data_IF_643267832111
#
_entry.id   IF_643267832111
#
_cell.length_a   1.000
_cell.length_b   1.000
_cell.length_c   1.000
_cell.angle_alpha   90.00
_cell.angle_beta   90.00
_cell.angle_gamma   90.00
#
_symmetry.space_group_name_H-M   'P 1'
#
loop_
_entity.id
_entity.type
_entity.pdbx_description
1 polymer ?
#
# COMPACT_ATOMS: atom_id res chain seq x y z
N UNK A 1 13.68 -13.37 36.77
CA UNK A 1 14.62 -14.14 36.75
C UNK A 1 14.55 -14.85 34.98
N UNK A 2 15.11 -14.10 34.52
CA UNK A 2 15.24 -14.74 33.02
C UNK A 2 16.54 -15.95 32.98
N UNK A 3 16.57 -16.98 32.95
CA UNK A 3 16.94 -18.02 32.80
C UNK A 3 18.10 -17.59 32.16
N UNK A 4 19.69 -17.78 32.27
CA UNK A 4 20.89 -17.88 31.25
C UNK A 4 20.68 -18.52 30.25
N UNK A 5 20.61 -18.22 29.50
CA UNK A 5 21.17 -19.16 28.03
C UNK A 5 22.64 -19.30 27.94
N UNK A 6 22.90 -20.81 28.19
CA UNK A 6 24.48 -20.68 27.97
C UNK A 6 25.16 -20.34 26.44
N UNK A 7 26.15 -19.07 27.18
CA UNK A 7 26.52 -18.49 25.63
C UNK A 7 26.71 -19.05 24.63
N UNK A 8 27.32 -20.63 24.61
CA UNK A 8 27.74 -21.72 23.64
C UNK A 8 26.64 -21.65 22.57
N UNK A 9 25.11 -21.74 23.04
CA UNK A 9 24.32 -22.10 22.28
C UNK A 9 24.07 -20.41 21.54
N UNK A 10 24.55 -20.09 21.52
CA UNK A 10 24.20 -18.50 20.63
C UNK A 10 25.11 -18.31 19.25
N UNK A 11 26.80 -18.60 20.19
CA UNK A 11 27.67 -18.46 18.90
C UNK A 11 27.57 -20.11 17.78
N UNK A 12 26.76 -20.59 17.95
CA UNK A 12 26.28 -21.55 17.19
C UNK A 12 25.13 -21.43 16.11
N UNK A 13 24.11 -20.41 16.71
CA UNK A 13 23.50 -20.43 15.75
C UNK A 13 24.24 -19.11 14.92
N UNK A 14 24.56 -18.53 15.24
CA UNK A 14 25.39 -17.35 14.59
C UNK A 14 25.94 -17.92 13.24
N UNK A 15 27.14 -18.56 13.45
CA UNK A 15 27.92 -19.14 12.84
C UNK A 15 27.24 -19.79 11.48
N UNK A 16 26.19 -20.86 12.43
CA UNK A 16 24.97 -21.25 11.30
C UNK A 16 24.60 -20.68 9.90
N UNK A 17 23.91 -19.12 10.50
CA UNK A 17 23.17 -17.84 9.53
C UNK A 17 24.65 -17.59 8.80
N UNK A 18 25.83 -17.86 9.52
CA UNK A 18 26.86 -17.05 8.40
C UNK A 18 27.44 -17.90 7.08
N UNK A 19 27.47 -19.33 7.54
CA UNK A 19 27.34 -20.32 6.53
C UNK A 19 26.57 -20.15 5.48
N UNK A 20 25.23 -20.39 6.15
CA UNK A 20 23.98 -20.80 4.89
C UNK A 20 24.03 -19.02 4.20
N UNK A 21 24.09 -17.89 5.18
CA UNK A 21 24.47 -16.77 3.87
C UNK A 21 25.03 -16.82 3.11
N UNK A 22 26.59 -17.31 3.44
CA UNK A 22 27.45 -17.44 2.46
C UNK A 22 27.05 -18.96 1.07
N UNK A 23 26.79 -19.70 1.15
CA UNK A 23 26.32 -20.74 1.01
C UNK A 23 25.22 -20.51 -0.14
N UNK A 24 24.26 -19.05 0.00
CA UNK A 24 23.29 -18.69 -0.55
C UNK A 24 24.00 -17.83 -1.78
N UNK A 25 24.72 -17.01 -1.48
CA UNK A 25 25.27 -16.14 -2.26
C UNK A 25 26.65 -16.92 -3.22
N UNK A 26 26.49 -18.23 -3.04
CA UNK A 26 27.65 -19.22 -3.85
C UNK A 26 29.00 -19.14 -3.85
N UNK A 27 29.14 -18.20 -2.30
CA UNK A 27 30.60 -17.87 -1.80
C UNK A 27 31.70 -19.35 -0.86
N UNK A 28 32.99 -19.22 -1.45
CA UNK A 28 33.67 -20.80 -0.25
C UNK A 28 34.17 -19.62 0.41
N UNK A 29 34.57 -20.58 1.23
CA UNK A 29 34.67 -19.96 2.90
C UNK A 29 36.26 -18.92 2.66
N UNK A 30 37.43 -19.15 1.28
CA UNK A 30 37.98 -18.53 1.15
C UNK A 30 37.73 -17.18 0.61
N UNK A 31 36.21 -17.29 -0.44
CA UNK A 31 36.20 -15.37 -0.90
C UNK A 31 35.84 -15.12 0.27
N UNK A 32 34.86 -15.71 1.13
CA UNK A 32 34.25 -14.89 2.52
C UNK A 32 35.89 -14.11 3.25
N UNK A 33 36.75 -15.15 3.57
CA UNK A 33 37.92 -14.70 3.90
C UNK A 33 38.42 -12.99 3.65
N UNK A 34 38.92 -13.67 2.06
CA UNK A 34 39.40 -12.39 1.31
C UNK A 34 38.15 -11.16 1.95
N UNK A 35 36.97 -11.47 1.77
CA UNK A 35 36.12 -10.07 1.79
C UNK A 35 36.29 -9.52 3.23
N UNK A 36 36.66 -9.99 4.07
CA UNK A 36 37.03 -9.88 5.83
C UNK A 36 38.15 -9.78 5.87
N UNK A 37 39.17 -9.68 4.87
CA UNK A 37 40.37 -9.40 5.16
C UNK A 37 40.86 -10.44 6.39
N UNK A 38 40.56 -11.50 6.30
CA UNK A 38 40.45 -12.73 7.25
C UNK A 38 41.52 -14.11 7.16
N UNK A 39 41.53 -14.62 7.17
CA UNK A 39 41.84 -16.06 7.18
C UNK A 39 40.86 -17.06 6.75
N UNK A 40 40.83 -18.41 6.19
CA UNK A 40 39.60 -19.20 5.70
C UNK A 40 39.42 -20.09 7.14
N UNK A 41 40.92 -20.33 7.62
CA UNK A 41 40.58 -21.23 9.32
C UNK A 41 40.13 -20.08 10.36
N UNK A 42 39.80 -18.99 9.86
CA UNK A 42 39.47 -18.29 11.19
C UNK A 42 37.63 -17.98 10.53
N UNK A 43 37.25 -17.92 9.23
CA UNK A 43 36.14 -18.13 8.96
C UNK A 43 35.26 -19.53 9.40
N UNK A 44 36.17 -20.75 9.00
CA UNK A 44 35.89 -22.06 9.54
C UNK A 44 35.56 -22.25 11.05
N UNK A 45 36.41 -21.61 11.83
CA UNK A 45 35.85 -21.12 13.39
C UNK A 45 34.79 -20.58 13.91
N UNK A 46 34.74 -19.39 13.15
CA UNK A 46 33.27 -18.28 13.14
C UNK A 46 31.98 -19.29 12.43
N UNK A 47 32.14 -19.93 11.51
CA UNK A 47 31.29 -20.85 11.31
C UNK A 47 30.64 -22.24 12.28
N UNK A 48 31.41 -22.57 12.57
CA UNK A 48 31.63 -23.57 13.74
C UNK A 48 31.05 -22.60 15.43
N UNK A 49 30.87 -22.14 15.35
CA UNK A 49 30.45 -21.19 16.75
C UNK A 49 31.93 -21.35 17.69
N UNK A 50 33.09 -21.46 17.40
CA UNK A 50 34.15 -21.63 18.25
C UNK A 50 34.94 -20.22 18.35
N UNK A 51 34.39 -19.46 18.07
CA UNK A 51 35.19 -17.46 17.97
C UNK A 51 34.35 -17.23 18.66
N UNK A 52 34.72 -16.11 19.71
CA UNK A 52 33.73 -14.74 19.92
C UNK A 52 34.04 -13.86 18.48
N UNK A 53 33.39 -13.29 18.14
CA UNK A 53 32.53 -12.17 17.59
C UNK A 53 32.56 -10.44 17.58
N UNK A 54 33.71 -9.81 17.89
CA UNK A 54 32.99 -8.32 17.83
C UNK A 54 31.52 -7.64 17.10
N UNK A 55 31.00 -7.11 17.78
CA UNK A 55 30.08 -6.39 16.61
C UNK A 55 30.41 -5.84 15.27
N UNK A 56 31.75 -4.90 15.13
CA UNK A 56 32.59 -4.23 13.91
C UNK A 56 32.57 -5.55 13.27
N UNK A 57 33.35 -6.66 13.96
CA UNK A 57 33.09 -8.47 12.90
C UNK A 57 31.91 -8.56 12.79
N UNK A 58 30.72 -8.78 13.14
CA UNK A 58 29.71 -9.12 12.85
C UNK A 58 29.20 -8.19 12.01
N UNK A 59 28.93 -6.73 11.72
CA UNK A 59 28.90 -5.48 10.54
C UNK A 59 29.18 -6.20 9.24
N UNK A 60 30.81 -6.17 9.38
CA UNK A 60 31.71 -6.24 8.05
C UNK A 60 30.98 -7.60 7.80
N UNK A 61 30.70 -8.81 8.44
CA UNK A 61 30.47 -9.64 7.76
C UNK A 61 28.76 -10.10 7.07
N UNK A 62 27.94 -9.03 7.85
CA UNK A 62 26.82 -8.64 7.26
C UNK A 62 26.79 -7.61 6.12
N UNK A 63 27.58 -7.06 5.69
CA UNK A 63 27.67 -5.92 4.55
C UNK A 63 28.39 -6.94 3.70
N UNK A 64 29.65 -7.86 4.04
CA UNK A 64 29.88 -9.25 2.89
C UNK A 64 29.45 -9.86 2.70
N UNK A 65 28.18 -10.13 3.18
CA UNK A 65 27.06 -11.04 2.54
C UNK A 65 25.93 -10.89 2.44
N UNK A 66 25.51 -9.48 2.39
CA UNK A 66 24.35 -9.11 1.86
C UNK A 66 23.28 -9.56 2.75
N UNK A 67 23.18 -9.71 4.34
CA UNK A 67 22.54 -10.56 4.81
C UNK A 67 22.82 -9.98 6.42
N UNK A 68 21.33 -9.93 6.45
CA UNK A 68 21.05 -9.22 8.61
C UNK A 68 21.36 -10.38 8.99
N UNK A 69 22.93 -10.11 9.32
CA UNK A 69 22.96 -11.42 10.19
C UNK A 69 23.03 -11.06 12.42
N UNK A 70 22.70 -9.62 11.92
CA UNK A 70 22.88 -8.38 13.44
C UNK A 70 21.39 -8.01 12.90
N UNK A 71 20.48 -8.58 13.08
CA UNK A 71 18.78 -8.03 13.34
C UNK A 71 18.78 -7.48 15.18
N UNK A 72 18.98 -6.01 15.92
CA UNK A 72 18.27 -6.22 16.99
C UNK A 72 17.06 -6.13 16.93
N UNK A 73 16.26 -7.29 16.94
CA UNK A 73 14.98 -7.96 16.95
C UNK A 73 14.67 -9.31 16.43
N UNK A 74 13.78 -9.68 16.33
CA UNK A 74 13.37 -11.04 16.25
C UNK A 74 12.98 -11.69 14.99
N UNK A 75 14.26 -12.01 13.77
CA UNK A 75 13.67 -12.55 13.08
C UNK A 75 13.68 -14.02 12.77
N UNK A 76 12.41 -14.22 13.28
CA UNK A 76 11.93 -15.19 13.36
C UNK A 76 10.13 -15.15 13.56
N UNK A 77 9.00 -16.21 12.74
CA UNK A 77 7.60 -15.98 13.48
C UNK A 77 7.21 -15.68 15.22
N UNK A 78 6.64 -14.26 14.95
CA UNK A 78 6.70 -13.56 15.62
C UNK A 78 5.21 -14.37 16.36
N UNK A 79 5.59 -15.41 17.57
CA UNK A 79 4.37 -16.13 18.28
C UNK A 79 4.58 -15.36 19.81
N UNK A 80 2.61 -14.85 19.32
CA UNK A 80 2.35 -13.87 20.62
C UNK A 80 1.48 -14.84 21.42
N UNK A 81 2.48 -15.47 22.72
CA UNK A 81 1.26 -16.11 23.93
C UNK A 81 1.48 -15.28 25.30
N UNK A 82 -0.39 -15.02 24.62
CA UNK A 82 -0.95 -14.24 25.68
C UNK A 82 -1.00 -15.15 27.35
N UNK A 83 -0.97 -14.59 28.14
CA UNK A 83 -1.54 -15.02 29.76
C UNK A 83 -3.13 -14.47 29.77
N UNK A 84 -3.87 -15.02 29.66
CA UNK A 84 -4.99 -15.50 30.78
C UNK A 84 -5.25 -14.23 31.77
N UNK A 85 -6.27 -13.93 32.45
CA UNK A 85 -6.82 -13.61 34.19
C UNK A 85 -6.48 -12.02 34.12
N UNK A 86 -5.85 -11.28 33.40
CA UNK A 86 -5.79 -9.94 33.48
C UNK A 86 -6.55 -9.00 33.30
N UNK A 87 -7.22 -8.23 34.18
CA UNK A 87 -7.65 -7.09 33.73
C UNK A 87 -7.35 -6.11 33.35
N UNK A 88 -7.49 -5.77 31.91
CA UNK A 88 -7.00 -4.18 31.17
C UNK A 88 -7.48 -3.06 31.88
N UNK A 89 -6.20 -1.74 32.34
CA UNK A 89 -6.65 -0.65 32.97
C UNK A 89 -5.79 -0.14 32.75
N UNK A 90 -6.19 1.55 32.32
CA UNK A 90 -5.13 2.29 31.51
C UNK A 90 -5.74 3.43 30.49
N UNK A 91 -4.83 4.25 29.44
CA UNK A 91 -5.54 4.55 28.73
C UNK A 91 -4.64 4.39 27.27
N UNK A 92 -4.42 3.88 26.19
CA UNK A 92 -3.55 4.15 24.83
C UNK A 92 -3.72 5.17 24.07
N UNK A 93 -2.64 5.72 23.26
CA UNK A 93 -2.63 6.76 22.26
C UNK A 93 -2.66 5.86 21.19
N UNK A 94 -4.28 6.15 20.42
CA UNK A 94 -4.36 5.73 19.33
C UNK A 94 -3.75 5.77 18.26
N UNK A 95 -2.42 5.60 17.41
CA UNK A 95 -2.10 6.17 16.32
C UNK A 95 -2.95 5.85 15.42
N UNK A 96 -2.93 7.54 14.45
CA UNK A 96 -4.62 7.01 13.59
C UNK A 96 -3.92 6.57 12.13
N UNK A 97 -5.73 6.20 12.22
CA UNK A 97 -5.67 4.63 11.37
C UNK A 97 -5.15 4.51 10.21
N UNK A 98 -4.62 3.11 9.43
CA UNK A 98 -3.86 2.33 8.71
C UNK A 98 -4.61 2.68 6.91
N UNK A 99 -5.75 3.17 7.13
CA UNK A 99 -6.31 3.04 6.04
C UNK A 99 -7.07 3.72 5.18
N UNK A 100 -7.56 4.94 5.66
CA UNK A 100 -8.20 6.31 5.50
C UNK A 100 -7.12 6.67 4.02
N UNK A 101 -5.56 6.33 4.35
CA UNK A 101 -4.70 7.11 3.65
C UNK A 101 -4.83 6.23 1.69
N UNK A 102 -4.86 5.47 2.12
CA UNK A 102 -5.07 4.16 0.98
C UNK A 102 -6.05 4.83 -0.24
N UNK A 103 -7.65 5.27 0.31
CA UNK A 103 -8.53 5.75 -1.00
C UNK A 103 -8.41 6.95 -1.19
N UNK A 104 -7.82 7.87 -0.29
CA UNK A 104 -7.20 9.21 -0.48
C UNK A 104 -6.16 9.83 -1.73
N UNK A 105 -4.86 8.64 -1.47
CA UNK A 105 -3.95 8.26 -2.68
C UNK A 105 -4.58 8.14 -4.09
N UNK A 106 -5.73 7.19 -4.10
CA UNK A 106 -6.11 6.93 -5.50
C UNK A 106 -6.80 7.92 -5.92
N UNK A 107 -7.72 8.53 -4.95
CA UNK A 107 -8.95 9.78 -5.06
C UNK A 107 -7.76 10.77 -5.72
N UNK A 108 -6.67 11.63 -5.28
CA UNK A 108 -5.70 12.42 -5.31
C UNK A 108 -5.53 12.24 -7.11
N UNK A 109 -5.56 11.19 -7.96
CA UNK A 109 -5.91 10.96 -9.73
C UNK A 109 -6.52 11.88 -10.66
N UNK A 110 -7.90 12.24 -9.68
CA UNK A 110 -8.64 12.49 -9.94
C UNK A 110 -8.56 13.97 -10.39
N UNK A 111 -7.65 14.92 -9.07
CA UNK A 111 -7.14 16.42 -9.00
C UNK A 111 -6.14 16.83 -9.78
N UNK A 112 -6.21 17.07 -10.91
CA UNK A 112 -5.83 18.25 -11.81
C UNK A 112 -4.26 19.02 -11.08
N UNK A 113 -4.84 20.07 -9.79
CA UNK A 113 -4.17 20.64 -9.03
C UNK A 113 -3.05 19.82 -7.97
N UNK A 114 -3.11 20.80 -6.83
CA UNK A 114 -1.80 20.12 -5.87
C UNK A 114 -2.90 19.28 -4.77
N UNK A 115 -2.78 18.32 -4.32
CA UNK A 115 -3.28 17.83 -3.16
C UNK A 115 -2.08 17.43 -2.07
N UNK A 116 -2.26 18.18 -0.94
CA UNK A 116 -1.73 17.67 0.03
C UNK A 116 -2.33 16.89 1.33
N UNK A 117 -2.14 16.06 1.54
CA UNK A 117 -3.05 15.02 2.50
C UNK A 117 -1.78 15.22 3.90
N UNK A 118 -2.69 15.22 4.89
CA UNK A 118 -2.15 15.19 6.30
C UNK A 118 -2.33 14.44 7.27
N UNK A 119 -0.81 13.76 8.31
CA UNK A 119 -0.48 13.19 8.54
C UNK A 119 -1.13 11.82 8.17
N UNK A 120 -0.56 11.05 7.21
CA UNK A 120 -0.51 10.18 6.41
C UNK A 120 0.37 9.20 6.64
N UNK A 121 -0.30 8.29 7.19
CA UNK A 121 0.65 6.46 7.69
C UNK A 121 1.75 6.42 6.84
N UNK A 122 2.75 6.42 7.18
CA UNK A 122 4.12 5.45 6.32
C UNK A 122 4.13 4.59 6.96
N UNK A 123 3.05 3.36 5.96
CA UNK A 123 3.13 2.21 6.07
C UNK A 123 3.50 1.61 4.76
N UNK A 124 3.79 0.46 5.10
CA UNK A 124 3.93 -0.47 3.41
C UNK A 124 3.36 -0.17 2.25
N UNK A 125 1.65 -0.36 2.65
CA UNK A 125 0.73 -0.21 1.98
C UNK A 125 0.45 0.94 1.07
N UNK A 126 0.76 2.16 2.02
CA UNK A 126 1.19 3.60 1.27
C UNK A 126 2.57 3.71 0.27
N UNK A 127 3.93 3.18 0.84
CA UNK A 127 4.80 3.55 0.41
C UNK A 127 4.60 2.56 -1.34
N UNK A 128 4.00 1.40 -1.18
CA UNK A 128 3.75 0.49 -2.51
C UNK A 128 2.63 1.49 -3.43
N UNK A 129 2.13 2.28 -3.04
CA UNK A 129 0.85 3.03 -3.66
C UNK A 129 1.64 4.43 -4.20
N UNK A 130 2.57 4.80 -3.10
CA UNK A 130 3.63 6.17 -3.99
C UNK A 130 4.58 5.55 -5.07
N UNK A 131 5.19 4.22 -4.92
CA UNK A 131 6.32 3.71 -6.10
C UNK A 131 5.21 3.52 -7.29
N UNK A 132 4.10 2.98 -7.31
CA UNK A 132 3.59 3.07 -8.88
C UNK A 132 2.96 4.61 -8.79
N UNK A 133 2.49 5.22 -8.09
CA UNK A 133 1.87 6.71 -8.01
C UNK A 133 3.66 7.63 -9.09
N UNK A 134 4.44 7.62 -8.22
CA UNK A 134 5.67 8.02 -9.14
C UNK A 134 6.31 7.69 -10.33
N UNK A 135 6.39 6.10 -10.40
CA UNK A 135 6.56 5.61 -12.10
C UNK A 135 5.31 6.21 -12.88
N UNK A 136 4.56 5.88 -12.73
CA UNK A 136 3.25 6.94 -13.55
C UNK A 136 3.53 9.00 -13.84
N UNK A 137 4.32 9.27 -13.13
CA UNK A 137 4.91 10.24 -13.38
C UNK A 137 4.19 11.20 -12.22
N UNK A 138 3.37 10.80 -11.37
CA UNK A 138 2.97 11.85 -10.25
C UNK A 138 4.16 12.20 -8.84
N UNK A 139 4.05 13.26 -9.03
CA UNK A 139 5.11 13.72 -7.86
C UNK A 139 5.16 13.70 -6.74
N UNK A 140 5.74 12.82 -5.54
CA UNK A 140 4.86 12.76 -4.31
C UNK A 140 6.52 13.40 -3.38
N UNK A 141 6.16 14.06 -2.30
CA UNK A 141 7.01 14.29 -1.41
C UNK A 141 6.24 14.73 0.03
N UNK A 142 6.90 14.17 0.77
CA UNK A 142 6.95 14.17 2.01
C UNK A 142 7.54 15.79 2.80
N UNK A 143 6.73 16.23 3.84
CA UNK A 143 6.85 17.95 3.68
C UNK A 143 7.18 17.81 5.23
N UNK A 144 6.88 17.27 6.09
CA UNK A 144 7.45 17.35 7.78
C UNK A 144 7.35 16.30 8.17
N UNK A 145 7.58 16.07 9.76
CA UNK A 145 8.05 15.11 10.76
C UNK A 145 6.46 14.42 11.46
N UNK A 146 5.47 15.59 10.64
CA UNK A 146 3.95 15.18 10.85
C UNK A 146 3.29 14.27 9.75
N UNK A 147 4.68 13.70 8.54
CA UNK A 147 4.03 13.01 8.15
C UNK A 147 3.27 13.53 7.21
N UNK A 148 2.68 14.98 6.72
CA UNK A 148 2.31 15.69 5.95
C UNK A 148 3.20 15.87 4.11
N UNK A 149 2.26 14.65 3.31
CA UNK A 149 2.41 14.22 1.94
C UNK A 149 2.34 15.21 1.01
N UNK A 150 2.47 15.66 0.04
CA UNK A 150 2.09 16.51 -1.46
C UNK A 150 1.96 15.79 -2.26
N UNK A 151 1.24 15.54 -3.29
CA UNK A 151 1.05 14.86 -4.73
C UNK A 151 0.61 15.98 -5.56
N UNK A 152 1.81 15.80 -6.62
CA UNK A 152 1.28 16.59 -7.45
C UNK A 152 1.07 15.72 -8.90
N UNK A 153 0.08 15.80 -9.53
CA UNK A 153 -0.48 14.78 -10.62
C UNK A 153 0.27 15.70 -12.36
N UNK A 154 0.77 15.28 -13.08
CA UNK A 154 1.32 15.53 -14.07
C UNK A 154 -0.24 15.57 -14.82
N UNK A 155 0.00 16.58 -15.90
CA UNK A 155 -0.83 16.88 -17.22
C UNK A 155 -1.23 15.46 -17.49
N UNK A 156 -0.52 14.78 -18.22
CA UNK A 156 -0.91 13.34 -19.11
C UNK A 156 -0.05 12.49 -17.60
N UNK A 157 -0.88 11.20 -17.26
CA UNK A 157 0.07 10.13 -16.93
C UNK A 157 0.86 8.99 -17.61
N UNK A 158 2.39 8.43 -17.49
CA UNK A 158 3.37 7.89 -18.42
C UNK A 158 2.79 6.26 -17.47
N UNK A 159 1.73 5.87 -18.53
CA UNK A 159 1.17 4.16 -17.64
C UNK A 159 2.14 3.27 -18.76
N UNK A 160 2.83 3.23 -19.21
CA UNK A 160 4.02 2.54 -19.68
C UNK A 160 5.29 2.52 -18.94
N UNK A 161 5.65 3.45 -18.50
CA UNK A 161 6.45 3.59 -17.00
C UNK A 161 5.83 2.84 -15.63
N UNK A 162 4.78 2.25 -15.31
CA UNK A 162 4.25 2.02 -14.39
C UNK A 162 5.29 0.87 -14.08
N UNK A 163 5.84 1.27 -12.58
CA UNK A 163 6.48 -0.27 -11.90
C UNK A 163 5.53 -1.46 -11.31
N UNK A 164 5.45 -2.21 -12.74
CA UNK A 164 4.30 -3.73 -12.33
C UNK A 164 5.07 -4.46 -11.30
N UNK A 165 6.10 -4.17 -10.73
CA UNK A 165 6.42 -5.07 -9.01
C UNK A 165 5.90 -4.66 -8.59
N UNK A 166 6.39 -3.30 -8.16
CA UNK A 166 4.99 -2.62 -6.99
C UNK A 166 3.59 -2.79 -7.11
N UNK A 167 3.45 -2.39 -8.35
CA UNK A 167 1.80 -2.84 -8.61
C UNK A 167 1.57 -4.23 -8.21
N UNK A 168 2.25 -5.20 -8.27
CA UNK A 168 1.92 -6.66 -8.63
C UNK A 168 1.82 -7.07 -6.34
N UNK A 169 2.24 -6.24 -5.73
CA UNK A 169 2.75 -6.08 -4.49
C UNK A 169 1.56 -5.41 -4.12
N UNK A 170 0.17 -4.40 -4.33
CA UNK A 170 -0.82 -3.84 -3.74
C UNK A 170 -2.04 -4.53 -4.07
N UNK A 171 -2.93 -4.84 -3.70
CA UNK A 171 -3.87 -5.21 -3.69
C UNK A 171 -4.73 -3.65 -4.07
N UNK A 172 -4.61 -2.63 -3.57
CA UNK A 172 -5.22 -1.60 -3.93
C UNK A 172 -5.05 -0.89 -5.36
N UNK A 173 -4.27 -1.36 -6.42
CA UNK A 173 -3.84 -0.94 -7.51
C UNK A 173 -5.34 -0.97 -8.71
N UNK A 174 -6.03 -2.05 -7.70
CA UNK A 174 -7.77 -2.29 -8.58
C UNK A 174 -8.42 -0.80 -8.21
N UNK A 175 -7.85 0.08 -7.50
CA UNK A 175 -8.44 1.17 -7.19
C UNK A 175 -8.00 2.39 -8.10
N UNK A 176 -7.04 2.18 -9.10
CA UNK A 176 -6.90 3.20 -10.44
C UNK A 176 -7.70 2.79 -11.34
N UNK A 177 -8.49 1.51 -11.70
CA UNK A 177 -9.33 1.51 -12.56
C UNK A 177 -10.60 2.85 -12.74
N UNK A 178 -10.95 3.14 -11.37
CA UNK A 178 -11.99 4.49 -11.01
C UNK A 178 -11.12 5.60 -11.33
N UNK A 179 -10.37 6.40 -11.05
CA UNK A 179 -9.46 7.48 -12.11
C UNK A 179 -9.17 7.55 -13.26
N UNK A 180 -8.36 6.16 -14.13
CA UNK A 180 -7.38 6.15 -15.00
C UNK A 180 -8.89 6.35 -16.36
N UNK A 181 -10.23 5.69 -16.10
CA UNK A 181 -10.89 5.72 -16.97
C UNK A 181 -11.40 7.04 -17.43
N UNK A 182 -10.80 8.12 -16.80
CA UNK A 182 -11.42 9.72 -17.02
C UNK A 182 -10.21 10.25 -17.73
N UNK A 183 -8.97 9.61 -18.02
CA UNK A 183 -8.11 9.71 -19.30
C UNK A 183 -7.79 9.68 -20.45
N UNK A 184 -8.11 7.77 -19.80
CA UNK A 184 -7.67 7.00 -20.87
C UNK A 184 -8.86 6.19 -21.57
N UNK A 185 -8.91 5.88 -22.73
CA UNK A 185 -10.18 5.02 -23.71
C UNK A 185 -9.38 3.62 -23.02
N UNK A 186 -8.10 3.27 -22.96
CA UNK A 186 -7.66 1.56 -22.77
C UNK A 186 -6.54 2.06 -22.23
N UNK A 187 -6.39 0.89 -21.04
CA UNK A 187 -5.62 1.28 -20.22
C UNK A 187 -5.07 -0.37 -19.96
N UNK A 188 -3.82 -0.62 -19.00
CA UNK A 188 -3.73 -2.02 -18.64
C UNK A 188 -3.17 -1.88 -17.21
N UNK A 189 -3.87 -2.58 -16.39
CA UNK A 189 -3.07 -2.50 -14.63
C UNK A 189 -2.52 -4.08 -14.19
N UNK A 190 -1.23 -4.52 -13.69
CA UNK A 190 -1.02 -5.48 -13.48
C UNK A 190 -1.79 -5.89 -12.59
N UNK A 191 -2.32 -7.03 -11.92
CA UNK A 191 -2.74 -8.15 -11.07
C UNK A 191 -1.78 -7.82 -9.74
N UNK A 192 -2.84 -7.73 -8.95
CA UNK A 192 -2.66 -7.97 -7.06
C UNK A 192 -1.82 -9.17 -6.92
N UNK A 193 -0.83 -10.00 -6.95
CA UNK A 193 -0.18 -11.22 -6.22
C UNK A 193 -0.54 -12.25 -7.51
N UNK A 194 0.12 -13.66 -7.05
CA UNK A 194 0.28 -14.72 -7.68
C UNK A 194 -1.11 -16.29 -7.15
N UNK A 195 -1.81 -16.24 -7.20
CA UNK A 195 -2.68 -17.31 -7.02
C UNK A 195 -3.93 -17.51 -8.18
N UNK A 196 -4.41 -18.78 -8.09
CA UNK A 196 -5.14 -19.06 -8.73
C UNK A 196 -6.51 -18.43 -8.68
N UNK A 197 -7.30 -17.68 -7.40
CA UNK A 197 -8.34 -17.44 -6.72
C UNK A 197 -8.73 -16.18 -7.19
N UNK A 198 -8.34 -15.40 -8.55
CA UNK A 198 -8.15 -13.78 -8.62
C UNK A 198 -9.27 -13.29 -9.33
N UNK A 199 -10.15 -14.13 -10.32
CA UNK A 199 -11.37 -13.61 -10.51
C UNK A 199 -12.24 -12.94 -9.81
N UNK A 200 -12.66 -14.07 -8.86
CA UNK A 200 -13.79 -13.88 -7.94
C UNK A 200 -13.90 -12.30 -6.69
N UNK A 201 -12.21 -12.37 -6.75
CA UNK A 201 -12.13 -10.77 -5.92
C UNK A 201 -12.30 -9.71 -6.37
N UNK A 202 -12.63 -9.55 -7.58
CA UNK A 202 -12.89 -8.46 -8.35
C UNK A 202 -13.42 -7.98 -9.42
N UNK A 203 -14.65 -9.01 -9.75
CA UNK A 203 -15.55 -9.03 -9.84
C UNK A 203 -16.42 -7.74 -9.66
N UNK A 204 -16.64 -8.03 -8.11
CA UNK A 204 -17.34 -6.35 -7.27
C UNK A 204 -17.04 -5.32 -7.94
N UNK A 205 -15.93 -4.82 -8.25
CA UNK A 205 -15.39 -3.41 -8.95
C UNK A 205 -15.80 -3.44 -10.21
N UNK A 206 -15.41 -4.54 -10.95
CA UNK A 206 -15.85 -4.61 -12.81
C UNK A 206 -17.21 -4.17 -13.05
N UNK A 207 -18.23 -4.66 -11.96
CA UNK A 207 -19.87 -4.51 -11.71
C UNK A 207 -20.37 -3.33 -11.76
N UNK A 208 -19.71 -2.73 -10.54
CA UNK A 208 -19.72 -1.51 -9.95
C UNK A 208 -19.14 -0.64 -11.25
N UNK A 209 -18.57 -0.48 -11.50
CA UNK A 209 -17.73 0.05 -12.87
C UNK A 209 -18.00 0.19 -14.36
N UNK A 210 -18.70 -0.83 -14.51
CA UNK A 210 -19.63 -1.48 -15.66
C UNK A 210 -20.82 -0.26 -16.46
N UNK A 211 -21.34 0.18 -15.38
CA UNK A 211 -22.84 1.45 -16.00
C UNK A 211 -21.77 2.79 -15.91
N UNK A 212 -20.64 2.77 -15.69
CA UNK A 212 -19.86 4.38 -16.19
C UNK A 212 -19.05 3.81 -17.71
N UNK A 213 -19.32 2.81 -18.29
CA UNK A 213 -18.55 2.44 -19.32
C UNK A 213 -17.27 1.60 -19.25
N UNK A 214 -16.66 1.03 -18.00
CA UNK A 214 -15.52 0.08 -18.17
C UNK A 214 -15.96 -1.44 -18.21
N UNK A 215 -15.55 -1.54 -19.29
CA UNK A 215 -15.21 -3.16 -19.52
C UNK A 215 -13.66 -2.94 -19.39
N UNK A 216 -13.68 -5.03 -18.21
CA UNK A 216 -12.75 -5.16 -17.97
C UNK A 216 -12.39 -6.33 -18.14
N UNK A 217 -11.42 -6.98 -18.93
CA UNK A 217 -11.18 -8.13 -18.93
C UNK A 217 -9.74 -8.73 -18.51
N UNK A 218 -10.11 -9.69 -17.48
CA UNK A 218 -8.87 -10.20 -16.37
C UNK A 218 -8.36 -11.03 -17.34
N UNK A 219 -7.44 -11.07 -18.01
CA UNK A 219 -6.31 -12.14 -18.78
C UNK A 219 -5.07 -11.84 -18.49
N UNK A 220 -4.36 -12.59 -18.69
CA UNK A 220 -2.45 -12.58 -18.76
C UNK A 220 -1.95 -12.13 -17.62
N UNK A 221 -2.25 -12.26 -16.81
CA UNK A 221 -1.74 -11.60 -15.20
C UNK A 221 -1.94 -10.13 -15.35
N UNK A 222 -3.04 -9.23 -16.05
CA UNK A 222 -3.23 -7.77 -16.09
C UNK A 222 -4.65 -7.82 -16.10
N UNK A 223 -5.45 -6.81 -16.02
CA UNK A 223 -6.57 -6.11 -16.31
C UNK A 223 -6.54 -5.04 -17.84
N UNK A 224 -7.35 -5.56 -18.48
CA UNK A 224 -7.41 -4.85 -19.38
C UNK A 224 -9.14 -4.19 -19.70
N UNK A 225 -8.28 -2.65 -19.46
CA UNK A 225 -9.35 -1.99 -19.20
C UNK A 225 -9.98 -1.43 -20.56
N UNK A 226 -11.16 -0.83 -21.01
CA UNK A 226 -11.59 -0.82 -22.26
C UNK A 226 -12.39 0.58 -21.90
N UNK A 227 -13.15 1.57 -22.38
CA UNK A 227 -13.60 2.88 -21.77
C UNK A 227 -14.66 3.40 -22.19
N UNK A 228 -15.84 3.22 -22.56
CA UNK A 228 -17.20 3.65 -23.43
C UNK A 228 -16.91 5.36 -22.83
N UNK A 229 -16.31 6.16 -23.11
CA UNK A 229 -16.50 7.73 -22.49
C UNK A 229 -17.83 8.45 -22.61
N UNK A 230 -18.80 7.86 -23.63
CA UNK A 230 -20.22 8.21 -23.54
C UNK A 230 -21.01 7.71 -22.24
N UNK A 231 -21.26 6.20 -21.96
CA UNK A 231 -21.63 5.16 -20.91
C UNK A 231 -21.59 6.26 -19.83
N UNK A 232 -23.37 6.29 -19.26
CA UNK A 232 -23.48 7.15 -18.03
C UNK A 232 -24.86 6.13 -17.59
N UNK A 233 -24.64 6.08 -15.98
CA UNK A 233 -25.27 5.20 -15.31
C UNK A 233 -26.92 5.92 -15.41
N UNK A 234 -28.02 5.09 -16.13
CA UNK A 234 -29.36 6.08 -16.34
C UNK A 234 -30.04 5.05 -15.17
N UNK A 235 -29.33 4.31 -14.17
CA UNK A 235 -30.31 3.68 -12.77
C UNK A 235 -29.34 4.01 -11.95
N UNK A 236 -29.90 3.64 -10.70
CA UNK A 236 -28.91 3.24 -9.64
C UNK A 236 -27.91 2.17 -9.72
N UNK A 237 -26.44 2.65 -9.24
CA UNK A 237 -25.58 1.38 -9.11
C UNK A 237 -25.41 0.62 -7.58
N UNK A 238 -25.98 -0.98 -8.02
CA UNK A 238 -25.90 -1.39 -7.00
C UNK A 238 -24.41 -1.71 -6.48
N UNK A 239 -24.06 -2.14 -5.81
CA UNK A 239 -23.19 -2.69 -5.51
C UNK A 239 -23.28 -4.39 -5.02
N UNK A 240 -22.81 -5.20 -5.68
CA UNK A 240 -22.95 -6.53 -5.11
C UNK A 240 -22.38 -6.74 -3.52
N UNK A 241 -21.75 -6.29 -3.53
CA UNK A 241 -20.94 -6.50 -2.35
C UNK A 241 -21.01 -5.08 -1.58
N UNK A 242 -20.79 -4.96 -0.29
CA UNK A 242 -20.66 -3.70 0.69
C UNK A 242 -19.13 -3.59 0.96
N UNK A 243 -17.92 -3.79 0.25
CA UNK A 243 -17.01 -3.58 -0.01
C UNK A 243 -16.32 -2.14 0.29
N UNK A 244 -15.41 -1.47 0.76
CA UNK A 244 -14.98 -0.41 1.06
C UNK A 244 -13.87 0.16 -0.17
N UNK A 245 -13.67 -0.39 -0.76
CA UNK A 245 -12.75 0.06 -2.10
C UNK A 245 -13.70 -0.31 -2.90
N UNK A 246 -14.49 -0.93 -3.22
CA UNK A 246 -15.84 -1.28 -4.41
C UNK A 246 -16.36 0.16 -4.13
N UNK A 247 -16.93 0.52 -2.73
CA UNK A 247 -17.28 2.06 -2.86
C UNK A 247 -16.65 3.07 -3.24
N UNK A 248 -15.51 2.98 -3.04
CA UNK A 248 -14.04 3.90 -3.02
C UNK A 248 -14.27 4.57 -4.63
N UNK A 249 -13.71 2.99 -5.45
CA UNK A 249 -14.00 3.03 -6.77
C UNK A 249 -15.31 3.54 -7.29
N UNK A 250 -16.45 3.52 -7.05
CA UNK A 250 -17.75 3.54 -7.63
C UNK A 250 -18.11 5.14 -6.99
N UNK A 251 -17.34 5.32 -6.25
CA UNK A 251 -17.62 7.48 -5.91
C UNK A 251 -16.89 7.94 -6.88
N UNK A 252 -15.27 7.53 -7.13
CA UNK A 252 -14.77 7.97 -8.10
C UNK A 252 -14.76 7.61 -9.62
N UNK A 253 -15.30 7.00 -9.66
CA UNK A 253 -16.55 7.05 -10.99
C UNK A 253 -17.18 8.00 -11.07
N UNK A 254 -18.43 8.26 -9.96
CA UNK A 254 -19.44 9.20 -10.04
C UNK A 254 -18.86 10.82 -9.91
N UNK A 255 -17.91 10.75 -9.24
CA UNK A 255 -17.28 11.94 -8.93
C UNK A 255 -16.82 12.95 -10.07
N UNK A 256 -16.06 12.11 -11.01
CA UNK A 256 -15.76 12.97 -12.40
C UNK A 256 -16.79 13.03 -13.34
N UNK A 257 -17.62 12.46 -13.40
CA UNK A 257 -19.01 12.55 -13.75
C UNK A 257 -20.09 13.73 -14.25
N UNK A 258 -20.30 14.02 -15.25
CA UNK A 258 -21.09 15.03 -15.40
C UNK A 258 -22.34 14.69 -15.37
N UNK A 259 -23.43 14.80 -14.22
CA UNK A 259 -24.62 14.60 -13.73
C UNK A 259 -24.93 13.89 -12.52
N UNK A 260 -26.07 13.22 -12.09
CA UNK A 260 -26.25 12.45 -10.65
C UNK A 260 -26.07 10.90 -10.59
N UNK A 261 -25.28 10.20 -9.59
CA UNK A 261 -25.32 8.96 -9.61
C UNK A 261 -25.76 8.79 -8.39
N UNK A 262 -26.68 7.93 -8.40
CA UNK A 262 -27.28 6.91 -7.07
C UNK A 262 -26.27 5.45 -6.80
N UNK A 263 -25.77 5.80 -6.04
CA UNK A 263 -24.82 4.49 -5.05
C UNK A 263 -25.68 3.70 -4.39
N UNK A 264 -26.13 2.39 -4.35
CA UNK A 264 -26.91 1.82 -3.32
C UNK A 264 -26.08 1.05 -2.75
N UNK A 265 -26.40 0.19 -1.51
CA UNK A 265 -25.54 -1.11 -1.14
C UNK A 265 -24.06 -0.60 -0.61
N UNK A 266 -23.92 0.86 -0.87
CA UNK A 266 -22.38 1.74 -0.19
C UNK A 266 -21.87 1.05 1.12
N UNK A 267 -20.81 1.27 1.48
CA UNK A 267 -20.09 0.82 2.57
C UNK A 267 -20.19 2.49 3.44
N UNK A 268 -20.99 2.40 4.48
CA UNK A 268 -21.27 3.29 5.54
C UNK A 268 -19.68 3.70 6.50
N UNK A 269 -18.73 3.01 6.19
CA UNK A 269 -17.56 3.14 6.84
C UNK A 269 -16.35 4.04 6.66
N UNK A 270 -15.68 4.67 8.11
CA UNK A 270 -15.60 5.84 7.66
C UNK A 270 -14.39 6.33 6.81
N UNK A 271 -13.62 5.28 6.46
CA UNK A 271 -12.84 5.20 5.22
C UNK A 271 -13.17 5.67 4.24
N UNK A 272 -14.25 5.45 3.70
CA UNK A 272 -15.49 5.96 2.60
C UNK A 272 -15.91 6.94 3.05
N UNK A 273 -16.08 7.47 3.75
CA UNK A 273 -16.92 8.66 4.54
C UNK A 273 -15.57 9.74 4.12
N UNK A 274 -14.57 9.17 4.50
CA UNK A 274 -13.17 10.37 4.05
C UNK A 274 -12.81 10.76 2.72
N UNK A 275 -12.70 9.37 1.78
CA UNK A 275 -12.88 10.08 0.20
C UNK A 275 -14.29 10.72 0.26
N UNK A 276 -15.41 10.50 0.44
CA UNK A 276 -16.53 11.53 -0.13
C UNK A 276 -16.57 12.84 0.68
N UNK A 277 -15.72 12.99 2.03
CA UNK A 277 -15.08 14.36 2.53
C UNK A 277 -14.01 15.36 1.58
N UNK A 278 -13.27 14.31 1.21
CA UNK A 278 -12.44 14.49 0.13
C UNK A 278 -12.77 15.00 -1.31
N UNK A 279 -13.43 14.31 -1.58
CA UNK A 279 -14.10 14.67 -3.21
C UNK A 279 -15.40 15.76 -3.01
N UNK A 280 -15.64 15.71 -1.61
CA UNK A 280 -16.78 17.54 -1.41
C UNK A 280 -16.17 18.51 -1.16
N UNK A 281 -14.77 18.40 -0.60
CA UNK A 281 -13.49 19.67 -1.33
C UNK A 281 -13.54 19.91 -2.39
N UNK A 282 -13.15 19.09 -3.05
CA UNK A 282 -12.88 18.93 -4.46
C UNK A 282 -13.68 19.67 -5.65
N UNK A 283 -15.33 19.98 -4.57
CA UNK A 283 -16.45 20.68 -5.44
C UNK A 283 -16.79 19.60 -5.92
N UNK A 284 -17.12 18.18 -5.57
CA UNK A 284 -18.60 17.01 -5.71
C UNK A 284 -19.35 17.02 -4.76
N UNK A 285 -20.53 17.40 -5.24
CA UNK A 285 -21.48 16.95 -4.13
C UNK A 285 -22.16 15.94 -4.05
N UNK A 286 -22.32 14.94 -2.70
CA UNK A 286 -22.41 14.12 -1.99
C UNK A 286 -23.74 14.00 -1.44
N UNK A 287 -24.48 13.84 -1.07
CA UNK A 287 -25.51 13.27 -0.28
C UNK A 287 -25.98 11.77 0.37
N UNK A 288 -26.23 11.86 1.46
CA UNK A 288 -25.74 10.39 2.31
C UNK A 288 -25.09 9.65 2.98
N UNK A 289 -23.94 10.77 2.76
CA UNK A 289 -22.43 9.96 3.44
C UNK A 289 -22.81 9.39 4.50
N UNK A 290 -22.19 8.41 4.92
CA UNK A 290 -22.40 7.64 6.23
C UNK A 290 -23.35 6.66 6.22
N UNK A 291 -24.09 7.05 4.84
CA UNK A 291 -25.63 5.97 4.96
C UNK A 291 -25.02 4.53 3.65
N UNK A 292 -26.18 4.22 3.51
CA UNK A 292 -26.14 2.70 2.44
C UNK A 292 -26.30 3.48 1.01
N UNK A 293 -26.79 4.58 0.86
CA UNK A 293 -27.33 5.05 -0.09
C UNK A 293 -26.92 6.49 -0.31
N UNK A 294 -25.57 6.62 -1.56
CA UNK A 294 -25.35 7.71 -2.06
C UNK A 294 -25.56 8.24 -3.41
N UNK A 295 -25.77 9.86 -2.84
CA UNK A 295 -26.11 10.84 -4.22
C UNK A 295 -25.01 11.39 -4.61
N UNK A 296 -24.34 11.41 -5.40
CA UNK A 296 -22.96 11.64 -5.76
C UNK A 296 -23.08 12.76 -7.48
N UNK A 297 -23.25 13.59 -6.97
CA UNK A 297 -23.35 15.12 -8.09
C UNK A 297 -21.91 15.07 -8.75
N UNK A 298 -21.35 14.61 -9.88
CA UNK A 298 -20.08 15.21 -10.67
C UNK A 298 -19.77 16.10 -11.28
N UNK A 299 -18.17 16.34 -11.01
CA UNK A 299 -18.23 17.50 -12.04
C UNK A 299 -17.04 17.07 -13.04
N UNK A 300 -17.61 17.38 -14.37
CA UNK A 300 -16.56 17.28 -15.14
C UNK A 300 -15.08 17.33 -14.94
N UNK A 301 -14.15 18.36 -14.47
CA UNK A 301 -13.20 18.65 -14.56
C UNK A 301 -13.23 19.06 -12.60
N UNK A 302 -12.21 18.14 -11.89
CA UNK A 302 -11.55 18.64 -10.87
C UNK A 302 -9.72 18.95 -10.95
N UNK A 303 -10.02 20.60 -10.26
CA UNK A 303 -8.68 21.24 -10.61
C UNK A 303 -8.42 22.42 -9.48
N UNK A 304 -8.35 21.55 -8.33
CA UNK A 304 -7.98 22.86 -6.95
C UNK A 304 -6.99 22.21 -6.31
N UNK A 305 -6.17 23.24 -6.01
CA UNK A 305 -5.26 22.99 -4.74
C UNK A 305 -5.95 22.76 -3.37
N UNK A 306 -5.16 21.97 -2.64
CA UNK A 306 -6.27 21.19 -1.61
C UNK A 306 -5.16 21.00 -0.58
N UNK A 307 -5.87 21.50 0.62
CA UNK A 307 -4.95 20.58 2.08
C UNK A 307 -5.86 20.07 2.43
N UNK A 308 -6.04 18.63 2.84
CA UNK A 308 -7.17 17.88 3.43
C UNK A 308 -6.30 16.81 4.72
N UNK A 309 -7.09 17.07 5.90
CA UNK A 309 -6.89 16.50 6.69
C UNK A 309 -7.98 15.51 6.80
N UNK A 310 -7.37 13.64 6.76
CA UNK A 310 -8.74 13.04 7.07
C UNK A 310 -9.14 12.64 8.62
N UNK A 311 -10.36 12.52 8.49
CA UNK A 311 -11.80 12.69 9.41
C UNK A 311 -10.95 12.08 10.84
N UNK A 312 -9.90 11.20 11.12
CA UNK A 312 -9.26 10.71 12.19
C UNK A 312 -8.04 11.69 12.79
N UNK A 313 -7.58 12.87 11.87
CA UNK A 313 -6.73 13.58 12.29
C UNK A 313 -7.13 14.74 12.60
N UNK A 314 -8.50 15.26 12.61
CA UNK A 314 -9.13 16.57 13.00
C UNK A 314 -9.47 16.18 14.28
N UNK A 315 -8.31 17.15 15.19
CA UNK A 315 -9.13 17.28 16.62
C UNK A 315 -9.69 18.37 16.52
N UNK A 316 -11.15 17.85 17.47
CA UNK A 316 -12.07 18.77 17.31
C UNK A 316 -11.57 19.97 17.85
N UNK A 317 -11.45 21.44 17.65
CA UNK A 317 -11.50 22.65 17.76
C UNK A 317 -12.81 22.91 18.18
#
# INVERSE_FOLDING_TARGET
MVPDMPDDQYLQRIGRLIRDSRKHRGWTQTQLATALGTSQSAVHRIEQGGQNLSLEMLTRISDALDSEIVSLGHSGPMHLRVRGGAKLSGSIDVKTSKNAGVGLLCAALLNKGRTTLRRVARIEEVNRILEVLNSIGVRTRWLNEANDLEIIRPAQLDLAAMDAEAARRTRSIIMFLAPLMHDHERFELPYAGGCDLGTRTVEPHMTALRPFGLEVKATGGSYHAEVDGDAVPDRPVVLTERGDTVTENALMAAARRDGVTIIRNASPNYMVQDVCFYLTELGVRIDGIGTTTLTVHGVPNIERDIDYAPARTRSRR
#
